data_IF_663619474707
#
_entry.id   IF_663619474707
#
_cell.length_a   1.000
_cell.length_b   1.000
_cell.length_c   1.000
_cell.angle_alpha   90.00
_cell.angle_beta   90.00
_cell.angle_gamma   90.00
#
_symmetry.space_group_name_H-M   'P 1'
#
loop_
_entity.id
_entity.type
_entity.pdbx_description
1 polymer ?
#
# COMPACT_ATOMS: atom_id res chain seq x y z
N UNK A 1 9.41 -12.90 -10.34
CA UNK A 1 7.80 -12.85 -9.53
C UNK A 1 8.10 -11.45 -8.85
N UNK A 2 8.85 -11.07 -7.85
CA UNK A 2 8.64 -9.64 -7.52
C UNK A 2 8.01 -8.61 -7.63
N UNK A 3 8.50 -8.26 -9.33
CA UNK A 3 8.21 -7.75 -10.11
C UNK A 3 6.87 -7.81 -10.30
N UNK A 4 6.15 -8.44 -10.44
CA UNK A 4 4.68 -8.59 -10.60
C UNK A 4 3.52 -8.63 -9.23
N UNK A 5 4.21 -8.76 -8.31
CA UNK A 5 3.91 -8.59 -6.85
C UNK A 5 3.74 -7.01 -6.65
N UNK A 6 4.84 -6.57 -6.90
CA UNK A 6 4.99 -5.31 -6.75
C UNK A 6 4.31 -3.95 -7.45
N UNK A 7 3.88 -4.72 -9.09
CA UNK A 7 2.88 -4.07 -9.73
C UNK A 7 1.45 -4.35 -9.24
N UNK A 8 1.14 -4.94 -8.82
CA UNK A 8 -0.31 -5.92 -7.69
C UNK A 8 -0.05 -4.68 -6.59
N UNK A 9 0.53 -4.24 -5.87
CA UNK A 9 0.77 -4.00 -4.66
C UNK A 9 0.13 -2.51 -4.94
N UNK A 10 1.00 -2.13 -6.35
CA UNK A 10 0.38 -0.53 -6.88
C UNK A 10 -0.72 -0.54 -7.88
N UNK A 11 -1.77 -1.40 -7.84
CA UNK A 11 -2.68 -1.64 -8.60
C UNK A 11 -2.95 -1.60 -9.66
N UNK A 12 -1.83 -2.03 -10.48
CA UNK A 12 -1.41 -2.16 -11.35
C UNK A 12 -1.41 -4.02 -12.13
N UNK A 13 -2.60 -4.08 -12.88
CA UNK A 13 -3.10 -5.52 -13.93
C UNK A 13 -1.62 -5.72 -14.78
N UNK A 14 -1.84 -6.42 -15.94
CA UNK A 14 -0.52 -6.87 -16.54
C UNK A 14 -0.82 -5.81 -17.69
N UNK A 15 -1.56 -5.61 -18.06
CA UNK A 15 -2.07 -4.28 -19.66
C UNK A 15 -1.57 -3.22 -18.59
N UNK A 16 -1.66 -2.59 -17.73
CA UNK A 16 -1.34 -1.38 -16.91
C UNK A 16 0.13 -1.18 -16.75
N UNK A 17 0.46 -2.53 -16.25
CA UNK A 17 2.39 -2.90 -15.91
C UNK A 17 3.01 -2.87 -17.62
N UNK A 18 2.34 -3.50 -18.54
CA UNK A 18 2.97 -2.95 -19.50
C UNK A 18 2.74 -1.98 -20.56
N UNK A 19 2.01 -0.87 -19.98
CA UNK A 19 1.78 0.56 -20.65
C UNK A 19 2.94 1.14 -19.63
N UNK A 20 2.83 0.98 -18.62
CA UNK A 20 4.22 1.75 -17.61
C UNK A 20 5.36 1.24 -18.30
N UNK A 21 6.00 0.27 -18.59
CA UNK A 21 6.96 -0.31 -19.32
C UNK A 21 7.20 0.54 -20.67
N UNK A 22 6.41 0.59 -21.39
CA UNK A 22 6.11 1.29 -22.98
C UNK A 22 6.71 2.94 -22.33
N UNK A 23 5.70 3.64 -21.19
CA UNK A 23 5.92 4.89 -21.05
C UNK A 23 6.95 5.43 -20.83
N UNK A 24 8.04 4.12 -19.90
CA UNK A 24 9.01 4.62 -19.44
C UNK A 24 10.30 4.68 -20.31
N UNK A 25 9.97 4.05 -21.24
CA UNK A 25 11.01 3.59 -22.45
C UNK A 25 12.09 4.25 -22.96
N UNK A 26 11.79 5.00 -22.96
CA UNK A 26 12.81 6.90 -23.57
C UNK A 26 13.53 6.74 -22.71
N UNK A 27 13.65 6.76 -21.34
CA UNK A 27 14.61 6.73 -19.89
C UNK A 27 15.05 5.73 -19.35
N UNK A 28 14.68 4.47 -20.17
CA UNK A 28 15.19 3.12 -19.68
C UNK A 28 16.37 2.16 -20.34
N UNK A 29 17.69 2.32 -19.87
CA UNK A 29 18.57 1.23 -20.73
C UNK A 29 18.63 0.26 -21.47
N UNK A 30 18.23 -0.15 -22.88
CA UNK A 30 17.84 -0.94 -23.75
C UNK A 30 18.16 -2.39 -22.88
N UNK A 31 18.69 -2.79 -22.20
CA UNK A 31 18.79 -4.17 -21.73
C UNK A 31 17.79 -4.41 -20.18
N UNK A 32 17.34 -3.41 -19.56
CA UNK A 32 17.10 -3.60 -18.42
C UNK A 32 15.00 -3.02 -19.08
N UNK A 33 15.20 -2.46 -20.22
CA UNK A 33 13.75 -2.19 -21.17
C UNK A 33 13.42 -3.88 -21.19
N UNK A 34 14.33 -4.47 -21.82
CA UNK A 34 14.04 -5.54 -22.90
C UNK A 34 13.90 -6.79 -21.49
N UNK A 35 14.18 -6.35 -20.46
CA UNK A 35 14.06 -7.40 -19.13
C UNK A 35 12.54 -7.19 -18.71
N UNK A 36 12.05 -5.89 -18.87
CA UNK A 36 10.67 -5.39 -18.45
C UNK A 36 9.30 -5.88 -19.33
N UNK A 37 9.67 -5.98 -20.38
CA UNK A 37 9.30 -6.23 -21.47
C UNK A 37 8.72 -7.72 -21.36
N UNK A 38 10.23 -9.03 -20.90
CA UNK A 38 9.89 -9.76 -20.65
C UNK A 38 9.02 -9.97 -19.49
N UNK A 39 9.28 -9.66 -18.43
CA UNK A 39 8.23 -9.63 -17.18
C UNK A 39 6.62 -9.02 -17.80
N UNK A 40 6.41 -8.25 -18.41
CA UNK A 40 5.28 -7.59 -19.22
C UNK A 40 4.75 -9.10 -19.94
N UNK A 41 5.45 -9.49 -20.45
CA UNK A 41 4.65 -10.57 -20.90
C UNK A 41 4.68 -11.77 -20.28
N UNK A 42 5.59 -11.77 -19.41
CA UNK A 42 5.26 -13.09 -18.27
C UNK A 42 4.36 -12.65 -17.61
N UNK A 43 4.02 -11.68 -17.04
CA UNK A 43 2.89 -11.21 -16.37
C UNK A 43 1.50 -11.27 -16.91
N UNK A 44 1.54 -11.15 -18.61
CA UNK A 44 0.20 -11.61 -18.90
C UNK A 44 -0.25 -12.47 -19.12
N UNK A 45 0.63 -13.40 -19.36
CA UNK A 45 0.78 -15.32 -19.47
C UNK A 45 0.16 -15.27 -17.92
N UNK A 46 0.67 -15.17 -17.03
CA UNK A 46 0.65 -15.29 -15.68
C UNK A 46 -1.22 -14.98 -15.35
N UNK A 47 -1.50 -13.96 -15.54
CA UNK A 47 -2.98 -13.81 -14.94
C UNK A 47 -3.57 -14.64 -16.34
N UNK A 48 -3.48 -14.53 -17.61
CA UNK A 48 -4.77 -15.48 -18.49
C UNK A 48 -4.59 -16.88 -17.57
N UNK A 49 -3.61 -17.38 -17.40
CA UNK A 49 -3.63 -18.67 -16.48
C UNK A 49 -4.48 -18.67 -15.04
N UNK A 50 -4.05 -17.67 -14.40
CA UNK A 50 -4.69 -17.40 -13.31
C UNK A 50 -6.07 -17.17 -13.75
N UNK A 51 -6.45 -16.56 -14.12
CA UNK A 51 -7.53 -15.82 -14.40
C UNK A 51 -9.15 -16.70 -15.49
N UNK A 52 -7.91 -17.25 -16.12
CA UNK A 52 -8.59 -18.80 -16.57
C UNK A 52 -9.68 -19.94 -15.34
N UNK A 53 -8.60 -19.58 -14.15
CA UNK A 53 -8.80 -20.59 -13.09
C UNK A 53 -9.12 -19.98 -12.16
N UNK A 54 -11.00 -19.46 -12.42
CA UNK A 54 -11.62 -18.01 -11.72
C UNK A 54 -11.30 -18.66 -10.12
N UNK A 55 -10.97 -19.60 -9.39
CA UNK A 55 -10.49 -20.13 -8.06
C UNK A 55 -9.50 -19.87 -7.21
N UNK A 56 -8.57 -19.56 -8.49
CA UNK A 56 -6.78 -19.27 -7.93
C UNK A 56 -6.27 -17.71 -8.11
N UNK A 57 -6.08 -17.31 -6.47
CA UNK A 57 -5.74 -15.98 -6.48
C UNK A 57 -4.40 -16.14 -5.61
N UNK A 58 -3.62 -15.49 -5.78
CA UNK A 58 -2.45 -14.92 -4.86
C UNK A 58 -2.28 -13.76 -3.81
N UNK A 59 -1.25 -13.44 -3.12
CA UNK A 59 -1.01 -12.88 -1.77
C UNK A 59 -1.41 -11.40 -2.75
N UNK A 60 -1.06 -11.18 -3.85
CA UNK A 60 -1.31 -9.50 -4.11
C UNK A 60 -2.53 -9.67 -4.60
N UNK A 61 -3.51 -10.80 -4.85
CA UNK A 61 -4.94 -10.48 -5.66
C UNK A 61 -5.96 -10.37 -4.00
N UNK A 62 -5.40 -10.77 -3.32
CA UNK A 62 -6.08 -10.73 -2.00
C UNK A 62 -6.13 -9.37 -1.72
N UNK A 63 -5.73 -8.74 -2.29
CA UNK A 63 -5.49 -7.07 -1.55
C UNK A 63 -5.98 -6.22 -2.69
N UNK A 64 -5.42 -6.64 -3.73
CA UNK A 64 -5.93 -5.60 -5.00
C UNK A 64 -7.21 -5.91 -5.49
N UNK A 65 -7.47 -7.35 -5.45
CA UNK A 65 -8.87 -7.33 -5.96
C UNK A 65 -10.00 -6.38 -5.31
N UNK A 66 -9.86 -6.87 -3.93
CA UNK A 66 -11.25 -6.19 -3.31
C UNK A 66 -11.19 -4.88 -2.84
N UNK A 67 -9.40 -3.77 -3.30
CA UNK A 67 -9.44 -2.81 -3.69
C UNK A 67 -10.23 -2.33 -4.41
N UNK A 68 -9.86 -2.73 -5.67
CA UNK A 68 -11.19 -2.86 -6.78
C UNK A 68 -12.28 -2.44 -7.13
N UNK A 69 -12.42 -4.01 -6.35
CA UNK A 69 -14.16 -3.91 -6.76
C UNK A 69 -14.88 -3.10 -5.24
N UNK A 70 -14.58 -2.83 -4.28
CA UNK A 70 -15.16 -2.13 -3.26
C UNK A 70 -14.97 -0.41 -3.77
N UNK A 71 -13.66 -0.13 -4.75
CA UNK A 71 -13.38 1.22 -5.36
C UNK A 71 -14.43 1.64 -6.39
N UNK A 72 -15.25 0.32 -7.52
CA UNK A 72 -15.69 0.09 -8.27
C UNK A 72 -17.23 0.07 -8.06
N UNK A 73 -17.91 -1.02 -6.92
CA UNK A 73 -19.24 -1.12 -6.71
C UNK A 73 -18.87 -1.81 -4.86
N UNK A 74 -19.05 -0.92 -4.37
CA UNK A 74 -19.02 -1.18 -2.56
C UNK A 74 -20.46 -1.51 -2.62
N UNK A 75 -21.83 -1.43 -3.63
CA UNK A 75 -22.93 -1.42 -2.90
C UNK A 75 -23.39 -3.10 -3.11
N UNK A 76 -22.69 -3.67 -3.84
CA UNK A 76 -22.83 -5.17 -4.53
C UNK A 76 -21.79 -6.57 -2.81
N UNK A 77 -21.35 -5.26 -2.59
CA UNK A 77 -20.21 -6.21 -1.07
C UNK A 77 -20.78 -5.34 0.57
N UNK A 78 -22.10 -4.37 0.07
CA UNK A 78 -22.32 -3.77 1.25
C UNK A 78 -22.37 -4.63 2.38
N UNK A 79 -23.31 -5.57 1.76
CA UNK A 79 -23.75 -6.98 2.86
C UNK A 79 -22.63 -7.30 3.68
N UNK A 80 -21.40 -7.77 3.19
CA UNK A 80 -19.88 -8.33 3.62
C UNK A 80 -19.45 -7.23 4.37
N UNK A 81 -19.30 -5.89 3.94
CA UNK A 81 -18.38 -4.63 4.37
C UNK A 81 -18.94 -3.81 5.25
N UNK A 82 -19.93 -3.72 5.36
CA UNK A 82 -21.10 -2.64 5.60
C UNK A 82 -21.06 -2.60 7.48
N UNK A 83 -20.40 -3.57 8.46
CA UNK A 83 -20.32 -4.39 8.76
C UNK A 83 -19.07 -3.36 10.43
N UNK A 84 -18.65 -2.69 9.04
CA UNK A 84 -17.33 -2.56 9.77
C UNK A 84 -17.53 -1.26 9.85
N UNK A 85 -18.49 -0.36 10.73
CA UNK A 85 -18.37 1.35 11.25
C UNK A 85 -17.28 1.80 11.62
N UNK A 86 -16.45 0.99 12.46
CA UNK A 86 -14.65 1.37 12.99
C UNK A 86 -13.74 0.73 11.96
N UNK A 87 -12.97 1.35 12.55
CA UNK A 87 -11.90 1.06 11.46
C UNK A 87 -10.55 1.32 11.91
N UNK A 88 -9.58 0.42 12.54
CA UNK A 88 -8.36 0.76 13.27
C UNK A 88 -7.41 0.31 12.06
N UNK A 89 -6.36 0.91 11.27
CA UNK A 89 -5.00 0.21 10.91
C UNK A 89 -3.83 0.55 11.69
N UNK A 90 -3.22 -0.73 12.02
CA UNK A 90 -1.51 -0.68 12.73
C UNK A 90 -0.80 -0.72 11.72
N UNK A 91 0.39 0.03 12.26
CA UNK A 91 1.49 -0.07 11.14
C UNK A 91 1.54 0.69 10.01
N UNK A 92 0.40 1.62 9.72
CA UNK A 92 0.38 2.52 8.48
C UNK A 92 1.17 2.87 8.14
N UNK A 93 2.39 3.31 8.54
CA UNK A 93 3.60 3.38 7.49
C UNK A 93 3.72 2.38 6.41
N UNK A 94 3.75 1.23 6.80
CA UNK A 94 3.88 -0.04 6.02
C UNK A 94 3.00 -0.15 4.85
N UNK A 95 2.04 0.20 5.01
CA UNK A 95 0.90 0.21 4.03
C UNK A 95 1.36 0.89 2.41
N UNK A 96 1.23 -0.60 1.70
CA UNK A 96 1.38 -0.23 -0.18
C UNK A 96 -0.33 0.76 -0.47
N UNK A 97 -0.21 0.65 -1.84
CA UNK A 97 -0.64 1.64 -2.73
C UNK A 97 -2.25 0.88 -2.68
N UNK A 98 -2.39 -0.77 -2.91
CA UNK A 98 -3.37 -1.30 -3.00
C UNK A 98 -4.09 -1.77 -1.44
N UNK A 99 -3.20 -1.95 -0.67
CA UNK A 99 -3.97 -1.89 1.00
C UNK A 99 -4.34 -0.66 1.60
N UNK A 100 -3.71 0.55 1.13
CA UNK A 100 -4.30 2.22 1.13
C UNK A 100 -5.32 2.72 1.06
N UNK A 101 -5.51 2.01 -0.62
CA UNK A 101 -6.86 2.29 -1.34
C UNK A 101 -7.83 1.53 -0.51
N UNK A 102 -7.39 0.11 -0.71
CA UNK A 102 -8.51 -0.55 0.50
C UNK A 102 -9.04 -0.15 1.41
N UNK A 103 -8.18 0.37 2.38
CA UNK A 103 -8.71 1.25 3.61
C UNK A 103 -9.64 2.49 3.59
N UNK A 104 -9.20 3.12 2.34
CA UNK A 104 -9.94 4.44 1.15
C UNK A 104 -11.54 4.16 1.25
N UNK A 105 -11.28 2.77 0.20
CA UNK A 105 -12.89 2.51 0.15
C UNK A 105 -13.83 2.26 0.80
N UNK A 106 -13.43 1.19 2.34
CA UNK A 106 -13.71 0.91 3.64
C UNK A 106 -14.48 1.82 4.29
N UNK A 107 -13.05 2.92 4.77
CA UNK A 107 -13.08 4.17 5.40
C UNK A 107 -14.42 5.10 5.07
N UNK A 108 -14.61 5.11 3.42
CA UNK A 108 -15.29 6.20 2.60
C UNK A 108 -17.04 6.06 3.54
N UNK A 109 -17.26 4.67 4.41
CA UNK A 109 -18.83 4.54 4.14
C UNK A 109 -18.54 3.63 6.05
N UNK A 110 -17.22 4.24 6.37
CA UNK A 110 -17.24 3.71 7.95
C UNK A 110 -17.89 5.26 9.08
N UNK A 111 -18.02 4.93 9.98
CA UNK A 111 -18.29 6.25 10.64
C UNK A 111 -16.70 6.62 11.50
N UNK A 112 -15.57 5.87 11.85
CA UNK A 112 -14.71 6.43 12.15
C UNK A 112 -13.64 5.56 10.98
N UNK A 113 -12.41 6.21 11.25
CA UNK A 113 -10.63 5.56 10.98
C UNK A 113 -10.17 6.43 11.84
N UNK A 114 -9.09 5.21 12.13
CA UNK A 114 -8.12 5.42 13.34
C UNK A 114 -7.18 4.70 12.60
N UNK A 115 -5.80 5.13 12.19
CA UNK A 115 -4.53 5.06 11.70
C UNK A 115 -3.62 5.14 13.03
N UNK A 116 -2.68 4.44 13.00
CA UNK A 116 -1.54 4.25 14.16
C UNK A 116 -0.38 3.99 13.10
N UNK A 117 0.92 4.67 13.19
CA UNK A 117 1.74 4.45 12.97
C UNK A 117 2.89 4.98 13.31
N UNK A 118 4.30 4.70 13.30
CA UNK A 118 5.68 5.65 12.93
C UNK A 118 6.32 5.64 11.74
N UNK A 119 6.35 6.93 11.37
CA UNK A 119 7.42 7.52 10.43
C UNK A 119 8.80 7.25 10.48
N UNK A 120 9.06 7.11 11.42
CA UNK A 120 10.44 6.66 11.84
C UNK A 120 10.88 5.04 11.56
N UNK A 121 10.21 4.58 11.47
CA UNK A 121 10.07 2.86 11.51
C UNK A 121 9.60 2.34 10.08
N UNK A 122 9.56 3.28 9.24
CA UNK A 122 9.18 2.78 7.63
C UNK A 122 10.23 1.85 7.15
N UNK A 123 10.68 1.11 7.35
CA UNK A 123 12.17 0.51 7.09
C UNK A 123 11.84 -0.47 5.72
N UNK A 124 10.17 -0.64 5.20
CA UNK A 124 9.85 -1.68 4.65
C UNK A 124 10.05 -0.78 3.03
N UNK A 125 10.76 -0.09 2.69
CA UNK A 125 10.65 0.90 1.15
C UNK A 125 11.01 -0.37 0.38
N UNK A 126 11.48 -1.22 0.87
CA UNK A 126 11.82 -2.35 -0.51
C UNK A 126 10.93 -3.04 -1.13
N UNK A 127 9.68 -3.22 -0.18
CA UNK A 127 8.81 -4.14 -0.65
C UNK A 127 7.57 -2.92 -0.71
N UNK A 128 7.74 -1.78 -1.13
CA UNK A 128 6.90 -0.94 -1.99
C UNK A 128 6.13 -0.17 -0.75
N UNK A 129 6.24 -0.39 0.48
CA UNK A 129 5.82 0.14 1.78
C UNK A 129 6.37 1.31 1.65
N UNK A 130 5.34 2.49 1.40
CA UNK A 130 5.94 4.17 1.26
C UNK A 130 5.53 4.92 2.27
N UNK A 131 6.25 5.98 2.73
CA UNK A 131 6.31 6.39 3.88
C UNK A 131 5.44 7.63 3.65
N UNK A 132 5.34 7.68 1.88
CA UNK A 132 3.83 8.67 1.81
C UNK A 132 2.77 8.11 2.31
N UNK A 133 2.23 7.27 2.46
CA UNK A 133 0.98 7.12 3.05
C UNK A 133 0.62 7.30 4.38
N UNK A 134 1.62 7.64 5.19
CA UNK A 134 1.80 7.63 6.36
C UNK A 134 2.00 9.62 6.65
N UNK A 135 2.75 9.71 5.74
CA UNK A 135 3.00 11.35 5.58
C UNK A 135 1.70 12.49 4.93
N UNK A 136 1.35 11.21 3.73
CA UNK A 136 -0.07 11.76 2.94
C UNK A 136 -1.04 11.47 3.88
N UNK A 137 -1.09 11.19 4.83
CA UNK A 137 -2.71 10.74 5.40
C UNK A 137 -3.49 12.23 5.27
N UNK A 138 -2.83 13.40 6.03
CA UNK A 138 -3.93 14.44 6.21
C UNK A 138 -4.23 15.26 5.26
N UNK A 139 -3.62 14.76 3.79
CA UNK A 139 -4.19 14.90 2.19
C UNK A 139 -5.35 14.12 1.96
N UNK A 140 -5.20 13.05 2.45
CA UNK A 140 -6.53 12.31 1.91
C UNK A 140 -8.02 12.54 2.99
N UNK A 141 -7.21 12.45 4.42
CA UNK A 141 -8.16 13.23 5.40
C UNK A 141 -7.82 14.27 6.36
N UNK A 142 -8.28 15.46 5.63
CA UNK A 142 -8.04 16.68 5.85
C UNK A 142 -8.51 17.09 7.26
N UNK A 143 -9.81 16.57 7.65
CA UNK A 143 -10.56 16.51 9.34
C UNK A 143 -9.72 15.49 10.33
N UNK A 144 -8.78 14.82 10.01
CA UNK A 144 -8.10 14.21 10.97
C UNK A 144 -7.92 15.04 11.73
N UNK A 145 -7.24 13.71 13.16
CA UNK A 145 -7.33 14.84 14.66
C UNK A 145 -5.69 14.30 14.67
N UNK A 146 -4.83 14.43 14.70
CA UNK A 146 -3.48 13.77 14.93
C UNK A 146 -3.04 13.54 17.08
N UNK A 147 -2.95 12.35 17.15
CA UNK A 147 -2.80 12.19 18.87
C UNK A 147 -1.29 11.89 18.74
N UNK A 148 -0.02 12.56 18.81
CA UNK A 148 1.27 12.28 19.20
C UNK A 148 1.35 11.69 20.52
N UNK A 149 2.08 10.29 20.25
CA UNK A 149 2.36 9.65 21.74
C UNK A 149 4.45 10.40 21.69
N UNK A 150 3.84 10.76 22.72
CA UNK A 150 5.79 11.39 22.72
C UNK A 150 6.21 10.41 24.06
N UNK A 151 5.89 9.70 25.30
CA UNK A 151 6.60 8.86 26.12
C UNK A 151 6.51 7.61 25.79
N UNK A 152 7.67 7.02 25.86
CA UNK A 152 7.87 5.72 25.95
C UNK A 152 7.64 5.30 27.05
N UNK A 153 6.76 3.95 26.49
CA UNK A 153 7.00 3.26 28.07
C UNK A 153 7.52 1.85 28.00
N UNK A 154 8.06 1.75 26.91
CA UNK A 154 8.75 0.17 26.25
C UNK A 154 10.12 -0.08 26.96
N UNK A 155 11.21 1.13 26.56
CA UNK A 155 12.86 1.01 26.67
C UNK A 155 13.27 1.49 27.98
N UNK A 156 13.97 1.52 28.64
CA UNK A 156 14.95 2.45 30.17
C UNK A 156 15.45 3.71 29.30
N UNK A 157 15.67 4.61 29.92
CA UNK A 157 15.75 5.90 29.56
C UNK A 157 17.68 5.72 28.78
N UNK A 158 18.30 5.48 29.43
CA UNK A 158 19.43 4.81 28.76
C UNK A 158 19.75 4.60 27.19
N UNK A 159 18.70 3.57 26.76
CA UNK A 159 18.56 3.48 25.35
C UNK A 159 17.97 4.58 24.52
N UNK A 160 16.80 4.90 25.25
CA UNK A 160 16.08 6.31 24.11
C UNK A 160 17.44 7.15 23.98
N UNK A 161 18.55 7.65 24.78
CA UNK A 161 19.27 8.49 24.59
C UNK A 161 20.51 8.36 23.84
N UNK A 162 20.54 7.02 23.24
CA UNK A 162 21.37 6.75 22.12
C UNK A 162 20.48 6.61 20.72
N UNK A 163 19.44 6.26 21.04
CA UNK A 163 19.01 6.58 19.69
C UNK A 163 18.00 7.77 19.50
N UNK A 164 17.60 8.77 20.63
CA UNK A 164 17.31 9.93 20.19
C UNK A 164 18.04 10.34 19.42
N UNK A 165 18.60 10.96 19.43
CA UNK A 165 19.54 12.07 18.61
C UNK A 165 19.87 11.87 17.26
N UNK A 166 19.60 10.65 17.52
CA UNK A 166 19.97 10.31 15.57
C UNK A 166 18.65 10.92 14.87
N UNK A 167 17.68 11.08 15.49
CA UNK A 167 16.27 11.03 14.93
C UNK A 167 15.50 12.36 15.30
N UNK A 168 15.98 13.11 15.69
CA UNK A 168 15.54 15.24 15.53
C UNK A 168 15.67 15.71 14.48
N UNK A 169 15.93 15.17 13.17
CA UNK A 169 15.58 15.96 12.06
C UNK A 169 14.60 16.03 11.60
N UNK A 170 13.85 14.57 11.54
CA UNK A 170 12.32 14.18 11.17
C UNK A 170 11.22 14.92 12.12
N UNK A 171 10.08 15.86 10.88
CA UNK A 171 9.53 16.26 11.58
C UNK A 171 8.35 15.32 12.23
N UNK A 172 7.61 15.81 13.85
CA UNK A 172 6.49 14.99 14.17
C UNK A 172 5.17 15.45 13.47
N UNK A 173 4.74 14.03 13.26
CA UNK A 173 3.22 13.87 12.81
C UNK A 173 2.12 13.94 13.86
#
# INVERSE_FOLDING_TARGET
>A
MEAIQRAKDELGDAATYAAAVEESAADTPADLLAKRRDVAKLYSCYEKKTGANSSLVDMGDLVMLPALALTNNYDSFKASVGRFKHILVDEYQDVNRASAQLVKALAAHAETLWVVGDARQAIYRFRGASMRSIVKFGDDYPEHKPFPLNENRRSYERRWYTCAPSWRHLPAL
#
